data_IF_117193385983
#
_entry.id   IF_117193385983
#
_cell.length_a   1.000
_cell.length_b   1.000
_cell.length_c   1.000
_cell.angle_alpha   90.00
_cell.angle_beta   90.00
_cell.angle_gamma   90.00
#
_symmetry.space_group_name_H-M   'P 1'
#
loop_
_entity.id
_entity.type
_entity.pdbx_description
1 polymer ?
#
# COMPACT_ATOMS: atom_id res chain seq x y z
N UNK A 1 20.52 -4.81 -43.10
CA UNK A 1 19.87 -5.79 -41.62
C UNK A 1 19.32 -4.30 -40.53
N UNK A 2 18.34 -4.03 -40.60
CA UNK A 2 17.63 -3.44 -39.84
C UNK A 2 17.88 -3.93 -38.20
N UNK A 3 18.42 -2.77 -37.27
CA UNK A 3 18.65 -3.36 -35.91
C UNK A 3 17.18 -2.88 -34.61
N UNK A 4 17.04 -3.84 -34.13
CA UNK A 4 16.35 -3.75 -33.10
C UNK A 4 16.70 -3.05 -31.99
N UNK A 5 16.11 -1.89 -31.57
CA UNK A 5 16.60 -1.29 -30.50
C UNK A 5 15.39 -0.85 -29.14
N UNK A 6 15.20 -2.04 -28.48
CA UNK A 6 14.39 -2.17 -27.69
C UNK A 6 14.28 -1.02 -26.40
N UNK A 7 13.04 -0.42 -25.87
CA UNK A 7 13.13 0.74 -24.67
C UNK A 7 12.02 0.24 -24.24
N UNK A 8 12.08 0.13 -22.74
CA UNK A 8 11.18 0.24 -21.79
C UNK A 8 10.25 1.39 -22.13
N UNK A 9 8.73 1.25 -22.11
CA UNK A 9 7.78 2.62 -22.25
C UNK A 9 8.09 3.50 -20.63
N UNK A 10 8.50 2.70 -19.36
CA UNK A 10 8.52 4.12 -18.19
C UNK A 10 10.27 3.47 -17.71
N UNK A 11 10.89 4.56 -17.44
CA UNK A 11 12.63 5.04 -17.35
C UNK A 11 12.36 4.98 -15.88
N UNK A 12 11.89 4.36 -14.82
CA UNK A 12 11.45 4.75 -14.02
C UNK A 12 13.43 5.01 -12.57
N UNK A 13 13.70 6.38 -12.30
CA UNK A 13 14.59 6.34 -11.29
C UNK A 13 14.55 6.03 -9.95
N UNK A 14 15.69 6.04 -9.64
CA UNK A 14 15.83 5.56 -8.21
C UNK A 14 15.15 6.80 -7.34
N UNK A 15 14.47 6.48 -6.52
CA UNK A 15 13.62 7.14 -5.29
C UNK A 15 14.10 7.28 -4.25
N UNK A 16 14.19 8.76 -3.68
CA UNK A 16 14.65 8.89 -2.02
C UNK A 16 13.66 8.73 -1.08
N UNK A 17 12.65 7.91 -1.30
CA UNK A 17 12.09 7.57 -0.09
C UNK A 17 12.66 6.61 0.75
N UNK A 18 12.71 6.93 2.12
CA UNK A 18 13.30 6.16 2.96
C UNK A 18 12.51 5.27 3.24
N UNK A 19 13.17 4.12 3.83
CA UNK A 19 13.00 2.95 4.15
C UNK A 19 13.37 2.74 5.37
N UNK A 20 12.20 1.98 6.46
CA UNK A 20 12.45 1.38 7.61
C UNK A 20 13.03 -0.24 7.31
N UNK A 21 13.29 -1.08 7.99
CA UNK A 21 13.64 -2.57 8.03
C UNK A 21 12.20 -2.52 9.30
N UNK A 22 11.56 -3.76 8.94
CA UNK A 22 10.69 -4.37 9.46
C UNK A 22 10.66 -5.88 10.64
N UNK A 23 11.40 -6.50 9.47
CA UNK A 23 11.92 -7.32 9.41
C UNK A 23 12.94 -8.46 9.30
N UNK A 24 13.84 -9.20 9.53
CA UNK A 24 14.70 -9.80 8.59
C UNK A 24 14.41 -11.27 8.48
N UNK A 25 13.96 -11.76 9.50
CA UNK A 25 13.68 -13.68 9.52
C UNK A 25 12.98 -14.43 8.74
N UNK A 26 12.45 -13.24 7.87
CA UNK A 26 11.54 -14.10 6.90
C UNK A 26 11.97 -13.91 5.61
N UNK A 27 13.63 -14.01 5.25
CA UNK A 27 13.71 -14.18 4.09
C UNK A 27 15.08 -15.23 3.93
N UNK A 28 15.59 -16.29 3.36
CA UNK A 28 16.61 -16.74 3.39
C UNK A 28 17.37 -16.14 1.78
N UNK A 29 18.46 -16.36 1.55
CA UNK A 29 19.39 -16.82 0.53
C UNK A 29 19.82 -17.93 -0.30
N UNK A 30 19.03 -18.85 -1.03
CA UNK A 30 19.07 -19.69 -1.53
C UNK A 30 20.28 -20.04 -2.81
N UNK A 31 20.81 -20.87 -3.51
CA UNK A 31 21.38 -20.85 -4.20
C UNK A 31 20.80 -21.87 -5.47
N UNK A 32 20.44 -21.47 -6.77
CA UNK A 32 20.18 -22.64 -7.45
C UNK A 32 20.33 -22.54 -9.10
N UNK A 33 21.08 -23.54 -9.56
CA UNK A 33 22.00 -23.95 -10.94
C UNK A 33 23.36 -22.60 -10.27
N UNK A 34 23.53 -22.24 -9.46
CA UNK A 34 24.75 -20.96 -9.23
C UNK A 34 23.81 -19.53 -9.49
N UNK A 35 22.81 -19.42 -9.31
CA UNK A 35 22.17 -18.50 -9.40
C UNK A 35 21.57 -17.89 -8.01
N UNK A 36 22.17 -16.80 -7.75
CA UNK A 36 21.53 -16.34 -5.99
C UNK A 36 19.61 -16.33 -6.27
N UNK A 37 19.08 -17.11 -5.03
CA UNK A 37 17.39 -16.76 -5.36
C UNK A 37 17.34 -16.18 -3.66
N UNK A 38 17.13 -15.06 -3.65
CA UNK A 38 16.34 -14.79 -2.54
C UNK A 38 14.59 -15.13 -2.61
N UNK A 39 14.71 -15.83 -1.40
CA UNK A 39 13.62 -17.01 -0.86
C UNK A 39 12.42 -16.23 0.12
N UNK A 40 11.49 -15.88 -0.33
CA UNK A 40 10.79 -15.17 0.98
C UNK A 40 9.61 -16.49 1.24
N UNK A 41 9.15 -16.47 3.12
CA UNK A 41 8.82 -16.78 3.67
C UNK A 41 6.63 -16.19 3.62
N UNK A 42 5.75 -17.15 3.99
CA UNK A 42 4.52 -16.51 3.45
C UNK A 42 4.26 -15.93 4.83
N UNK A 43 5.06 -15.62 6.18
CA UNK A 43 4.48 -14.97 7.13
C UNK A 43 5.47 -13.61 6.67
N UNK A 44 6.11 -13.23 5.79
CA UNK A 44 7.06 -12.57 5.63
C UNK A 44 6.09 -10.82 4.46
N UNK A 45 5.08 -11.77 3.89
CA UNK A 45 4.52 -10.96 2.87
C UNK A 45 2.78 -10.48 4.38
N UNK A 46 2.61 -11.50 4.54
CA UNK A 46 1.49 -11.05 5.45
C UNK A 46 2.23 -9.70 6.51
N UNK A 47 3.09 -10.14 7.15
CA UNK A 47 3.58 -9.28 8.21
C UNK A 47 3.98 -8.05 7.67
N UNK A 48 4.61 -7.88 5.83
CA UNK A 48 4.53 -6.60 5.38
C UNK A 48 3.54 -6.06 4.67
N UNK A 49 2.49 -6.52 4.87
CA UNK A 49 1.23 -6.31 4.45
C UNK A 49 0.25 -5.59 5.67
N UNK A 50 0.29 -6.41 6.60
CA UNK A 50 -0.21 -6.50 7.64
C UNK A 50 0.74 -5.00 8.51
N UNK A 51 1.64 -4.52 8.26
CA UNK A 51 2.95 -3.61 8.75
C UNK A 51 1.86 -2.35 7.72
N UNK A 52 2.14 -2.37 6.25
CA UNK A 52 1.87 -1.30 5.63
C UNK A 52 0.05 -0.81 6.05
N UNK A 53 -0.87 -1.61 6.00
CA UNK A 53 -1.83 -1.21 6.01
C UNK A 53 -2.35 -0.44 7.45
N UNK A 54 -1.65 -1.20 8.46
CA UNK A 54 -2.00 -0.80 9.56
C UNK A 54 -1.43 0.61 9.74
N UNK A 55 -0.22 1.14 9.03
CA UNK A 55 1.08 2.18 9.22
C UNK A 55 -0.05 3.49 8.10
N UNK A 56 -0.59 3.00 6.96
CA UNK A 56 -0.87 4.11 5.66
C UNK A 56 -2.23 4.39 6.73
N UNK A 57 -3.39 3.58 7.83
CA UNK A 57 -4.73 4.05 8.00
C UNK A 57 -4.10 5.25 9.35
N UNK A 58 -3.30 5.04 9.56
CA UNK A 58 -2.61 6.27 10.89
C UNK A 58 -2.06 7.26 10.53
N UNK A 59 -0.53 7.30 9.96
CA UNK A 59 0.27 7.87 9.53
C UNK A 59 0.36 8.33 8.22
N UNK A 60 0.62 9.28 7.90
CA UNK A 60 0.78 10.54 6.27
C UNK A 60 2.19 10.49 6.08
N UNK A 61 2.51 10.46 5.24
CA UNK A 61 3.96 10.89 4.48
C UNK A 61 4.61 12.17 4.80
N UNK A 62 5.50 12.99 5.45
CA UNK A 62 5.96 13.74 5.92
C UNK A 62 5.88 15.20 4.90
N UNK A 63 5.99 14.50 3.61
CA UNK A 63 5.85 15.66 2.26
C UNK A 63 4.38 15.75 2.23
N UNK A 64 3.38 15.93 2.50
CA UNK A 64 1.82 16.13 2.91
C UNK A 64 1.87 16.67 3.69
N UNK A 65 2.46 16.39 5.00
CA UNK A 65 1.93 17.09 6.13
C UNK A 65 2.57 18.68 5.87
N UNK A 66 3.82 18.73 4.92
CA UNK A 66 4.50 20.22 4.96
C UNK A 66 3.88 20.94 4.54
N UNK A 67 2.91 19.95 3.29
CA UNK A 67 2.05 21.15 2.20
C UNK A 67 1.06 21.65 3.16
N UNK A 68 0.47 20.96 4.13
CA UNK A 68 -0.67 21.74 4.70
C UNK A 68 -0.21 22.39 5.94
N UNK A 69 1.45 22.40 6.41
CA UNK A 69 1.92 23.52 7.07
C UNK A 69 2.28 24.50 6.32
N UNK A 70 2.36 24.15 4.81
CA UNK A 70 2.57 25.60 4.29
C UNK A 70 1.69 26.54 3.96
N UNK A 71 0.49 25.63 4.06
CA UNK A 71 -0.68 26.77 4.04
C UNK A 71 -1.29 27.33 4.92
N UNK A 72 -0.93 27.26 5.88
CA UNK A 72 -0.88 27.72 7.55
C UNK A 72 -0.62 29.06 7.54
N UNK A 73 0.71 29.53 7.22
CA UNK A 73 1.43 30.80 6.41
C UNK A 73 1.84 31.34 5.21
N UNK A 74 1.47 30.76 4.27
CA UNK A 74 1.30 31.29 2.97
C UNK A 74 0.81 32.51 2.72
N UNK A 75 0.58 33.40 2.40
CA UNK A 75 0.07 35.03 2.61
C UNK A 75 -0.86 34.81 1.20
N UNK A 76 -1.00 33.92 0.35
CA UNK A 76 -2.46 33.64 -0.41
C UNK A 76 -3.67 33.06 0.21
N UNK A 77 -2.89 32.02 1.46
CA UNK A 77 -4.42 31.63 1.84
C UNK A 77 -5.08 31.95 2.44
N UNK A 78 -6.74 31.66 2.02
CA UNK A 78 -8.02 31.99 2.69
C UNK A 78 -8.16 31.75 3.78
N UNK A 79 -8.77 32.57 5.14
CA UNK A 79 -9.36 31.99 6.37
C UNK A 79 -9.47 30.38 6.17
N UNK A 80 -10.66 30.73 5.34
CA UNK A 80 -11.11 28.78 5.41
C UNK A 80 -10.09 27.65 4.63
N UNK A 81 -9.03 28.33 3.97
CA UNK A 81 -8.04 27.33 3.78
C UNK A 81 -6.87 26.64 4.52
N UNK A 82 -6.62 27.78 5.62
CA UNK A 82 -5.95 27.83 6.98
C UNK A 82 -6.52 26.90 8.11
N UNK A 83 -8.28 27.22 7.95
CA UNK A 83 -9.06 26.44 8.93
C UNK A 83 -8.70 24.96 8.71
N UNK A 84 -9.04 24.53 7.44
CA UNK A 84 -8.97 23.49 7.07
C UNK A 84 -8.20 22.61 6.96
N UNK A 85 -7.05 23.11 6.30
CA UNK A 85 -5.45 22.40 6.55
C UNK A 85 -5.12 22.35 8.44
N UNK A 86 -5.36 22.49 9.44
CA UNK A 86 -5.49 22.97 10.96
C UNK A 86 -6.10 22.01 10.98
N UNK A 87 -7.73 21.38 10.86
CA UNK A 87 -8.05 20.56 11.06
C UNK A 87 -7.39 19.16 10.75
N UNK A 88 -6.97 19.25 9.30
CA UNK A 88 -6.21 18.21 8.53
C UNK A 88 -4.90 17.67 9.67
N UNK A 89 -4.24 18.60 9.43
CA UNK A 89 -3.13 18.54 10.69
C UNK A 89 -3.59 17.88 12.17
N UNK A 90 -4.39 18.21 12.90
CA UNK A 90 -5.17 17.89 14.19
C UNK A 90 -5.36 16.43 14.29
N UNK A 91 -6.38 16.49 13.35
CA UNK A 91 -6.60 14.70 12.48
C UNK A 91 -5.80 14.09 12.75
N UNK A 92 -4.38 14.39 12.22
CA UNK A 92 -3.21 13.67 11.77
C UNK A 92 -2.45 13.86 13.01
N UNK A 93 -2.36 14.32 14.23
CA UNK A 93 -2.30 14.29 15.70
C UNK A 93 -2.94 13.30 15.97
N UNK A 94 -4.00 13.27 15.69
CA UNK A 94 -5.28 12.40 16.97
C UNK A 94 -4.61 10.64 15.80
N UNK A 95 -4.57 10.64 14.95
CA UNK A 95 -4.56 9.22 14.45
C UNK A 95 -3.26 9.05 14.67
N UNK A 96 -2.09 9.27 14.47
CA UNK A 96 -1.29 8.85 14.77
C UNK A 96 -1.10 8.20 16.13
N UNK A 97 -2.12 8.33 16.75
CA UNK A 97 -2.01 7.54 18.79
C UNK A 97 -2.40 5.87 18.24
N UNK A 98 -3.16 5.85 17.16
CA UNK A 98 -3.43 4.61 16.53
C UNK A 98 -4.30 3.93 17.29
N UNK A 99 -5.46 4.67 17.96
CA UNK A 99 -7.15 4.52 18.37
C UNK A 99 -7.79 4.94 17.12
N UNK A 100 -8.26 5.81 16.78
CA UNK A 100 -8.84 6.21 15.66
C UNK A 100 -8.19 6.56 14.01
N UNK A 101 -8.60 5.99 12.80
CA UNK A 101 -8.22 5.73 11.57
C UNK A 101 -8.07 7.96 11.31
N UNK A 102 -7.37 7.87 10.26
CA UNK A 102 -7.23 9.00 9.64
C UNK A 102 -8.45 9.43 8.87
N UNK A 103 -9.49 8.26 8.50
CA UNK A 103 -10.53 8.70 7.79
C UNK A 103 -11.11 7.64 7.77
N UNK A 104 -12.60 7.58 8.18
CA UNK A 104 -14.18 6.48 8.57
C UNK A 104 -14.03 6.04 6.94
N UNK A 105 -13.18 6.30 6.03
CA UNK A 105 -13.26 5.46 4.72
C UNK A 105 -11.60 5.08 4.64
N UNK A 106 -11.71 3.72 5.29
CA UNK A 106 -10.59 3.16 5.14
C UNK A 106 -9.83 2.51 3.99
N UNK A 107 -10.57 2.84 3.04
CA UNK A 107 -10.67 2.01 1.42
C UNK A 107 -10.37 1.29 0.92
N UNK A 108 -10.38 1.02 -0.33
CA UNK A 108 -10.09 -0.65 -0.40
C UNK A 108 -9.08 -0.34 -0.78
N UNK A 109 -8.13 -1.83 -0.36
CA UNK A 109 -6.66 -2.13 -0.52
C UNK A 109 -6.30 -2.20 -1.72
N UNK A 110 -5.63 -2.08 -1.83
CA UNK A 110 -4.64 -2.30 -3.51
C UNK A 110 -3.22 -2.72 -3.31
N UNK A 111 -2.49 -3.58 -4.16
CA UNK A 111 -1.33 -3.83 -4.28
C UNK A 111 -0.72 -4.04 -5.34
N UNK A 112 0.11 -3.36 -5.56
CA UNK A 112 1.16 -3.09 -7.10
C UNK A 112 2.45 -4.08 -6.50
N UNK A 113 2.60 -5.37 -6.92
CA UNK A 113 3.78 -6.02 -6.52
C UNK A 113 5.04 -5.81 -7.78
N UNK A 114 6.19 -5.95 -7.81
CA UNK A 114 7.05 -6.48 -9.28
C UNK A 114 8.26 -6.86 -8.51
N UNK A 115 7.96 -8.80 -8.83
CA UNK A 115 8.67 -9.88 -8.35
C UNK A 115 9.77 -10.03 -9.19
N UNK A 116 10.77 -9.75 -8.75
CA UNK A 116 12.18 -10.39 -9.57
C UNK A 116 12.05 -11.71 -9.95
N UNK A 117 13.11 -12.09 -10.84
CA UNK A 117 13.34 -13.31 -11.63
C UNK A 117 13.75 -14.26 -10.41
N UNK A 118 14.71 -13.89 -9.81
CA UNK A 118 15.49 -14.98 -8.49
C UNK A 118 14.93 -14.39 -7.41
N UNK A 119 13.73 -14.09 -7.17
CA UNK A 119 12.31 -14.30 -6.00
C UNK A 119 11.55 -15.53 -5.99
N UNK A 120 11.95 -16.03 -4.80
CA UNK A 120 10.88 -17.43 -4.75
C UNK A 120 10.11 -17.32 -3.79
N UNK A 121 8.57 -17.15 -3.79
CA UNK A 121 7.96 -17.58 -3.03
C UNK A 121 6.97 -19.02 -3.02
N UNK A 122 7.49 -19.88 -2.03
CA UNK A 122 6.83 -21.61 -3.16
C UNK A 122 5.26 -21.66 -2.38
N UNK A 123 4.68 -20.43 -2.90
CA UNK A 123 2.53 -20.11 -1.92
C UNK A 123 2.27 -19.12 -2.98
N UNK A 124 0.85 -18.78 -2.69
CA UNK A 124 0.14 -17.96 -3.61
C UNK A 124 0.52 -16.49 -2.54
N UNK A 125 1.08 -15.78 -3.53
CA UNK A 125 1.45 -14.25 -2.70
C UNK A 125 0.14 -13.53 -2.57
N UNK A 126 -1.18 -13.54 -3.34
CA UNK A 126 -2.36 -12.83 -3.20
C UNK A 126 -2.88 -13.38 -2.29
N UNK A 127 -2.61 -14.39 -2.09
CA UNK A 127 -3.27 -14.93 -0.46
C UNK A 127 -2.25 -14.66 0.65
N UNK A 128 -1.17 -14.54 0.77
CA UNK A 128 -0.39 -14.43 1.51
C UNK A 128 -0.48 -12.46 2.11
N UNK A 129 -0.81 -12.14 1.05
CA UNK A 129 -0.82 -10.24 0.70
C UNK A 129 -2.37 -10.20 1.58
N UNK A 130 -3.02 -10.99 1.24
CA UNK A 130 -4.59 -11.07 1.47
C UNK A 130 -4.91 -11.20 2.77
N UNK A 131 -4.17 -12.13 3.92
CA UNK A 131 -3.92 -12.27 4.87
C UNK A 131 -3.37 -11.38 5.79
N UNK A 132 -2.51 -10.49 5.31
CA UNK A 132 -1.81 -9.46 6.25
C UNK A 132 -3.05 -8.27 5.87
N UNK A 133 -3.51 -7.86 4.96
CA UNK A 133 -4.54 -7.29 4.89
C UNK A 133 -5.95 -7.44 6.02
N UNK A 134 -5.79 -8.60 5.75
CA UNK A 134 -7.53 -9.19 6.64
C UNK A 134 -7.05 -9.01 8.52
N UNK A 135 -5.65 -9.07 8.30
CA UNK A 135 -5.47 -9.09 9.96
C UNK A 135 -5.55 -7.49 10.16
N UNK A 136 -4.96 -6.46 9.23
CA UNK A 136 -4.95 -5.18 9.58
C UNK A 136 -6.40 -4.58 9.71
N UNK A 137 -6.84 -4.87 8.88
CA UNK A 137 -8.27 -4.67 8.86
C UNK A 137 -9.41 -5.20 10.15
N UNK A 138 -9.25 -6.49 10.99
CA UNK A 138 -9.99 -7.16 11.83
C UNK A 138 -9.07 -7.06 13.28
N UNK A 139 -8.01 -6.76 12.93
CA UNK A 139 -7.41 -6.43 14.61
C UNK A 139 -7.26 -5.23 14.79
N UNK A 140 -7.72 -4.04 13.83
CA UNK A 140 -8.07 -2.95 14.03
C UNK A 140 -9.27 -2.34 13.92
N UNK A 141 -9.50 -1.05 14.39
CA UNK A 141 -10.74 0.00 14.41
C UNK A 141 -10.97 0.30 13.10
N UNK A 142 -10.72 -0.52 11.74
CA UNK A 142 -10.79 -0.35 10.45
C UNK A 142 -12.35 -0.53 9.70
N UNK A 143 -12.63 0.06 8.83
CA UNK A 143 -13.87 0.08 8.16
C UNK A 143 -14.22 -1.24 7.29
N UNK A 144 -14.66 -2.11 6.82
CA UNK A 144 -15.05 -3.05 5.89
C UNK A 144 -15.97 -2.55 5.40
N UNK A 145 -15.49 -2.35 3.88
CA UNK A 145 -16.06 -1.43 2.56
C UNK A 145 -16.19 -2.01 1.36
N UNK A 146 -16.17 -3.59 1.06
CA UNK A 146 -16.10 -3.78 0.45
C UNK A 146 -17.65 -4.97 0.44
N UNK A 147 -18.15 -4.62 -0.55
CA UNK A 147 -19.65 -5.21 -1.24
C UNK A 147 -19.39 -6.38 -2.44
N UNK A 148 -19.83 -7.75 -1.65
CA UNK A 148 -19.65 -8.86 -2.84
C UNK A 148 -20.77 -9.03 -3.62
N UNK A 149 -21.04 -9.14 -5.10
CA UNK A 149 -22.14 -9.36 -5.48
C UNK A 149 -22.70 -10.42 -5.41
N UNK A 150 -23.91 -11.00 -4.93
CA UNK A 150 -24.80 -12.02 -5.17
C UNK A 150 -25.32 -12.75 -6.26
N UNK A 151 -26.10 -11.28 -6.90
CA UNK A 151 -27.11 -11.41 -7.76
C UNK A 151 -26.73 -9.75 -8.26
N UNK A 152 -27.07 -9.93 -9.81
CA UNK A 152 -27.22 -8.39 -10.18
C UNK A 152 -27.49 -6.96 -9.36
N UNK A 153 -28.54 -7.49 -8.64
CA UNK A 153 -29.19 -6.61 -7.57
C UNK A 153 -28.95 -6.88 -5.95
N UNK A 154 -28.55 -7.89 -5.58
CA UNK A 154 -27.98 -8.10 -4.29
C UNK A 154 -26.98 -8.31 -3.87
N UNK A 155 -26.40 -7.47 -3.22
CA UNK A 155 -25.04 -7.51 -2.33
C UNK A 155 -25.28 -7.83 -1.12
N UNK A 156 -23.59 -8.15 -0.47
CA UNK A 156 -22.81 -8.33 0.68
C UNK A 156 -22.14 -7.75 1.28
N UNK A 157 -21.86 -6.95 2.65
CA UNK A 157 -20.48 -6.75 2.86
C UNK A 157 -19.81 -8.02 3.38
N UNK A 158 -18.35 -7.45 3.09
CA UNK A 158 -17.46 -9.12 2.82
C UNK A 158 -17.26 -9.06 4.67
N UNK A 159 -17.27 -8.57 5.40
CA UNK A 159 -16.99 -8.66 6.92
C UNK A 159 -15.43 -8.24 7.14
N UNK A 160 -15.19 -8.06 6.31
CA UNK A 160 -13.37 -8.46 6.27
C UNK A 160 -12.51 -7.19 5.45
N UNK A 161 -13.36 -6.51 4.41
CA UNK A 161 -12.63 -5.39 3.61
C UNK A 161 -12.06 -6.41 2.47
N UNK A 162 -12.24 -7.80 2.40
CA UNK A 162 -11.72 -8.17 1.08
C UNK A 162 -12.31 -8.50 -0.01
N UNK A 163 -12.68 -8.49 -1.43
CA UNK A 163 -11.08 -8.60 -1.59
C UNK A 163 -10.31 -7.57 -1.39
N UNK A 164 -8.99 -7.77 -1.77
CA UNK A 164 -8.37 -7.03 -2.49
C UNK A 164 -7.80 -6.63 -3.63
N UNK A 165 -7.57 -5.52 -4.62
CA UNK A 165 -6.85 -5.67 -5.51
C UNK A 165 -5.50 -5.64 -5.59
N UNK A 166 -4.81 -7.10 -6.20
CA UNK A 166 -3.39 -7.55 -6.19
C UNK A 166 -3.18 -7.54 -7.61
N UNK A 167 -1.97 -6.56 -7.84
CA UNK A 167 -1.45 -7.20 -9.19
C UNK A 167 0.16 -7.31 -8.59
N UNK A 168 0.60 -8.48 -9.49
CA UNK A 168 1.69 -8.59 -9.52
C UNK A 168 2.84 -9.00 -10.39
N UNK A 169 3.47 -7.94 -11.38
CA UNK A 169 4.17 -8.09 -12.33
C UNK A 169 4.97 -9.38 -12.28
N UNK A 170 5.83 -9.38 -13.38
CA UNK A 170 7.07 -10.33 -13.48
C UNK A 170 8.52 -9.02 -13.80
N UNK A 171 9.38 -9.04 -12.79
CA UNK A 171 10.41 -7.71 -13.29
C UNK A 171 11.99 -8.75 -13.30
N UNK A 172 12.51 -7.97 -13.53
CA UNK A 172 14.25 -8.63 -13.61
C UNK A 172 14.92 -8.61 -12.00
N UNK A 173 16.06 -8.77 -11.88
CA UNK A 173 16.84 -9.28 -10.63
C UNK A 173 16.44 -9.70 -9.38
N UNK A 174 16.72 -9.22 -8.16
CA UNK A 174 16.45 -10.16 -7.27
C UNK A 174 15.43 -9.21 -5.89
N UNK A 175 14.92 -8.28 -6.37
CA UNK A 175 14.42 -7.95 -5.16
C UNK A 175 12.64 -8.05 -5.45
N UNK A 176 11.99 -7.88 -4.48
CA UNK A 176 10.32 -8.21 -4.51
C UNK A 176 9.82 -6.76 -4.00
N UNK A 177 9.62 -5.81 -4.82
CA UNK A 177 9.16 -3.93 -4.39
C UNK A 177 7.70 -4.17 -4.46
N UNK A 178 7.64 -2.86 -3.57
CA UNK A 178 5.89 -3.03 -3.65
C UNK A 178 5.43 -1.95 -3.72
N UNK A 179 3.93 -1.19 -4.17
CA UNK A 179 3.52 -0.12 -3.81
C UNK A 179 1.94 -0.37 -2.99
N UNK A 180 1.66 -0.11 -1.61
CA UNK A 180 0.30 -0.38 -0.61
C UNK A 180 -0.11 0.96 -0.98
N UNK A 181 -1.93 0.65 -1.67
CA UNK A 181 -2.41 1.99 -1.48
C UNK A 181 -3.75 1.62 -0.90
N UNK A 182 -4.40 2.18 0.38
CA UNK A 182 -5.48 2.65 0.87
C UNK A 182 -6.30 3.42 -0.15
N UNK A 183 -7.21 3.18 -0.77
CA UNK A 183 -7.79 3.82 -1.67
C UNK A 183 -8.93 4.13 -1.67
N UNK A 184 -9.72 5.19 -0.82
CA UNK A 184 -10.97 5.79 -0.55
C UNK A 184 -11.84 5.83 -1.49
N UNK A 185 -12.98 5.20 -1.98
CA UNK A 185 -13.91 5.09 -2.62
C UNK A 185 -14.15 6.71 -3.01
N UNK A 186 -14.44 7.68 -2.54
CA UNK A 186 -14.28 9.36 -2.78
C UNK A 186 -13.73 9.28 -3.54
N UNK A 187 -12.68 9.27 -3.59
CA UNK A 187 -11.25 9.38 -4.65
C UNK A 187 -11.01 8.93 -5.48
N UNK A 188 -11.39 7.74 -5.56
CA UNK A 188 -11.70 6.47 -7.06
C UNK A 188 -13.01 7.48 -7.77
N UNK A 189 -13.94 7.44 -7.13
CA UNK A 189 -15.04 7.83 -8.53
C UNK A 189 -14.25 9.45 -8.79
N UNK A 190 -13.20 9.83 -8.69
CA UNK A 190 -12.92 11.44 -9.15
C UNK A 190 -11.78 10.83 -10.59
N UNK A 191 -11.66 9.41 -11.14
CA UNK A 191 -10.83 8.91 -12.35
C UNK A 191 -11.43 8.83 -13.17
N UNK A 192 -11.56 9.50 -14.50
CA UNK A 192 -12.29 9.49 -15.62
C UNK A 192 -11.10 9.16 -17.01
#
# INVERSE_FOLDING_TARGET
>A
MERLLYSEPFKIEDSDVPYRCIAEDYVEVGDFEGHRILKIHYEGLVFLSETAFTDMAYLLRSSHLKRLQEILSASDSSKNDRYVALELIKNAVIASSRLFPLCQDTGTAIVFGKKGQTVWTRFNDREALSRGIFNAYTKNPLRYSQLIPLSMFDEKNSGNNLPAQIEIEASGGNRYSFLFIAKGGGSSNKTY
#
